data_IF_306877368196
#
_entry.id   IF_306877368196
#
_cell.length_a   1.000
_cell.length_b   1.000
_cell.length_c   1.000
_cell.angle_alpha   90.00
_cell.angle_beta   90.00
_cell.angle_gamma   90.00
#
_symmetry.space_group_name_H-M   'P 1'
#
loop_
_entity.id
_entity.type
_entity.pdbx_description
1 polymer ?
#
# COMPACT_ATOMS: atom_id res chain seq x y z
N UNK A 1 21.78 -41.89 51.82
CA UNK A 1 21.90 -42.99 51.30
C UNK A 1 22.59 -42.69 49.71
N UNK A 2 23.61 -43.70 49.71
CA UNK A 2 24.49 -43.92 48.46
C UNK A 2 24.14 -42.88 47.06
N UNK A 3 24.83 -42.75 46.45
CA UNK A 3 25.96 -43.07 45.74
C UNK A 3 26.14 -43.22 44.06
N UNK A 4 26.76 -41.74 43.63
CA UNK A 4 27.22 -41.80 41.85
C UNK A 4 28.74 -42.72 41.96
N UNK A 5 28.90 -43.03 40.80
CA UNK A 5 28.79 -42.26 39.33
C UNK A 5 29.42 -43.79 38.38
N UNK A 6 29.42 -43.30 37.01
CA UNK A 6 30.32 -43.61 36.03
C UNK A 6 30.12 -43.56 35.12
N UNK A 7 31.10 -42.73 33.87
CA UNK A 7 32.75 -43.61 33.12
C UNK A 7 32.41 -44.82 31.80
N UNK A 8 32.62 -44.89 31.47
CA UNK A 8 33.87 -44.40 30.33
C UNK A 8 33.64 -45.02 29.12
N UNK A 9 34.70 -44.05 27.77
CA UNK A 9 35.62 -43.81 27.39
C UNK A 9 34.98 -42.92 25.83
N UNK A 10 35.43 -41.78 25.37
CA UNK A 10 36.99 -41.41 25.02
C UNK A 10 37.67 -41.94 24.32
N UNK A 11 38.23 -41.61 22.68
CA UNK A 11 39.43 -41.69 21.72
C UNK A 11 39.35 -40.79 21.13
N UNK A 12 39.99 -40.27 19.87
CA UNK A 12 41.26 -39.19 19.78
C UNK A 12 41.47 -38.50 18.14
N UNK A 13 41.96 -37.30 18.48
CA UNK A 13 42.11 -36.72 17.31
C UNK A 13 43.47 -37.53 16.51
N UNK A 14 43.39 -37.40 14.95
CA UNK A 14 44.64 -36.27 14.63
C UNK A 14 44.40 -35.04 13.78
N UNK A 15 45.18 -34.32 14.18
CA UNK A 15 45.56 -32.51 13.42
C UNK A 15 46.30 -33.25 12.16
N UNK A 16 45.84 -32.93 10.59
CA UNK A 16 46.81 -32.85 9.50
C UNK A 16 45.60 -32.22 7.88
N UNK A 17 46.50 -31.96 7.05
CA UNK A 17 47.18 -30.38 6.92
C UNK A 17 47.13 -29.34 6.37
N UNK A 18 47.45 -28.14 6.54
CA UNK A 18 47.31 -26.58 5.84
C UNK A 18 47.19 -26.91 4.41
N UNK A 19 46.34 -26.66 3.43
CA UNK A 19 46.46 -26.50 2.33
C UNK A 19 46.13 -24.73 2.18
N UNK A 20 47.22 -23.94 1.69
CA UNK A 20 47.16 -22.43 1.20
C UNK A 20 46.66 -22.23 -0.14
N UNK A 21 44.93 -21.95 -0.19
CA UNK A 21 45.17 -21.14 -1.71
C UNK A 21 44.23 -20.35 -1.32
N UNK A 22 44.99 -18.66 -0.96
CA UNK A 22 44.94 -17.30 -1.54
C UNK A 22 44.01 -17.16 -3.09
N UNK A 23 43.32 -16.43 -3.47
CA UNK A 23 42.64 -16.30 -4.73
C UNK A 23 41.69 -15.81 -5.30
N UNK A 24 40.73 -15.63 -3.99
CA UNK A 24 39.03 -15.47 -4.21
C UNK A 24 38.37 -14.48 -4.30
N UNK A 25 39.32 -13.04 -3.53
CA UNK A 25 38.57 -12.04 -2.68
C UNK A 25 38.51 -10.89 -3.55
N UNK A 26 39.26 -10.71 -4.48
CA UNK A 26 38.86 -9.75 -5.57
C UNK A 26 37.63 -10.12 -6.91
N UNK A 27 37.52 -11.15 -7.07
CA UNK A 27 36.45 -11.57 -8.24
C UNK A 27 35.17 -11.32 -8.06
N UNK A 28 34.93 -11.04 -7.00
CA UNK A 28 33.82 -11.53 -6.47
C UNK A 28 33.58 -9.79 -5.88
N UNK A 29 33.96 -8.98 -5.79
CA UNK A 29 33.76 -7.30 -5.70
C UNK A 29 33.13 -6.75 -6.50
N UNK A 30 33.96 -7.11 -7.80
CA UNK A 30 33.50 -6.76 -9.58
C UNK A 30 32.00 -6.74 -9.86
N UNK A 31 31.85 -8.07 -9.29
CA UNK A 31 30.31 -8.68 -9.61
C UNK A 31 29.57 -8.21 -8.90
N UNK A 32 29.68 -7.77 -7.46
CA UNK A 32 28.77 -7.21 -6.54
C UNK A 32 28.15 -5.56 -7.45
N UNK A 33 30.17 -4.86 -8.06
CA UNK A 33 29.84 -3.60 -8.13
C UNK A 33 28.91 -3.83 -9.35
N UNK A 34 28.92 -4.77 -10.47
CA UNK A 34 28.08 -4.71 -11.38
C UNK A 34 26.53 -5.18 -11.62
N UNK A 35 26.11 -5.70 -10.45
CA UNK A 35 24.65 -6.18 -10.05
C UNK A 35 24.26 -4.74 -9.44
N UNK A 36 25.36 -3.79 -8.57
CA UNK A 36 24.67 -2.66 -7.87
C UNK A 36 24.38 -1.75 -9.00
N UNK A 37 25.44 -1.09 -10.21
CA UNK A 37 25.10 -0.42 -11.16
C UNK A 37 23.84 -0.67 -12.06
N UNK A 38 24.09 -2.23 -12.07
CA UNK A 38 22.43 -2.27 -13.58
C UNK A 38 21.48 -2.41 -12.06
N UNK A 39 21.25 -2.78 -11.27
CA UNK A 39 19.93 -2.84 -10.44
C UNK A 39 19.78 -1.24 -9.83
N UNK A 40 20.79 -0.24 -9.75
CA UNK A 40 20.48 1.32 -9.87
C UNK A 40 20.00 1.56 -11.22
N UNK A 41 20.31 1.52 -11.94
CA UNK A 41 19.91 1.75 -13.47
C UNK A 41 18.28 1.33 -13.81
N UNK A 42 18.29 0.36 -13.21
CA UNK A 42 17.04 -0.47 -13.67
C UNK A 42 15.34 0.30 -12.72
N UNK A 43 16.24 0.49 -11.43
CA UNK A 43 15.74 1.58 -10.47
C UNK A 43 15.43 2.64 -10.38
N UNK A 44 16.04 3.74 -10.79
CA UNK A 44 16.23 4.92 -11.25
C UNK A 44 15.49 5.29 -12.86
N UNK A 45 15.16 3.74 -13.58
CA UNK A 45 13.85 3.85 -14.72
C UNK A 45 12.55 3.77 -14.19
N UNK A 46 12.41 3.72 -13.05
CA UNK A 46 10.96 3.32 -12.53
C UNK A 46 11.21 4.26 -11.12
N UNK A 47 11.59 4.25 -9.98
CA UNK A 47 11.35 5.15 -9.37
C UNK A 47 12.34 6.25 -9.22
N UNK A 48 11.50 7.48 -8.75
CA UNK A 48 11.39 8.66 -7.68
C UNK A 48 10.97 9.76 -8.31
N UNK A 49 10.27 10.49 -7.62
CA UNK A 49 9.46 11.64 -7.57
C UNK A 49 9.88 13.00 -6.91
N UNK A 50 10.87 13.43 -6.59
CA UNK A 50 11.31 14.12 -5.90
C UNK A 50 12.38 14.68 -6.51
N UNK A 51 12.75 16.43 -6.23
CA UNK A 51 13.39 17.80 -6.74
C UNK A 51 14.26 18.01 -6.18
N UNK A 52 15.26 19.03 -6.57
CA UNK A 52 16.16 19.90 -6.35
C UNK A 52 17.73 19.63 -6.10
N UNK A 53 18.10 20.49 -6.09
CA UNK A 53 19.51 21.09 -5.75
C UNK A 53 20.74 19.64 -5.99
N UNK A 54 21.80 20.36 -6.90
CA UNK A 54 23.36 21.20 -7.30
C UNK A 54 24.18 20.32 -5.86
N UNK A 55 24.99 19.79 -6.31
CA UNK A 55 26.48 20.82 -6.07
C UNK A 55 27.52 19.75 -7.58
N UNK A 56 28.65 20.75 -7.69
CA UNK A 56 29.21 20.51 -8.83
C UNK A 56 30.62 20.34 -7.95
N UNK A 57 31.51 19.30 -8.36
CA UNK A 57 32.95 18.75 -8.31
C UNK A 57 33.26 18.46 -9.78
N UNK A 58 34.48 18.67 -10.31
CA UNK A 58 35.56 18.62 -11.03
C UNK A 58 36.43 17.56 -11.16
N UNK A 59 36.72 17.17 -11.68
CA UNK A 59 38.32 17.11 -12.69
C UNK A 59 38.36 16.12 -13.59
N UNK A 60 39.37 16.53 -14.80
CA UNK A 60 38.75 15.63 -15.61
C UNK A 60 40.05 14.84 -16.62
N UNK A 61 40.17 14.65 -18.04
CA UNK A 61 40.81 13.56 -18.96
C UNK A 61 40.21 12.20 -18.89
N UNK A 62 40.12 11.52 -20.54
CA UNK A 62 40.56 12.00 -21.45
C UNK A 62 39.98 12.37 -22.15
N UNK A 63 40.62 12.70 -24.04
CA UNK A 63 39.84 13.01 -25.04
C UNK A 63 39.53 12.01 -26.25
N UNK A 64 38.10 12.33 -27.01
CA UNK A 64 37.84 10.98 -27.73
C UNK A 64 36.49 11.02 -28.14
N UNK A 65 36.65 11.67 -29.62
CA UNK A 65 35.34 12.11 -30.45
C UNK A 65 33.89 12.36 -30.66
N UNK A 66 33.76 13.57 -30.22
CA UNK A 66 32.40 14.18 -30.19
C UNK A 66 31.32 13.93 -31.20
N UNK A 67 30.96 12.53 -30.95
CA UNK A 67 29.52 11.88 -31.85
C UNK A 67 28.52 12.78 -31.00
N UNK A 68 27.61 13.53 -31.73
CA UNK A 68 26.44 14.18 -31.48
C UNK A 68 25.46 12.98 -31.17
N UNK A 69 25.21 12.90 -29.77
CA UNK A 69 24.14 12.21 -28.89
C UNK A 69 23.49 13.37 -28.54
N UNK A 70 21.72 13.36 -29.46
CA UNK A 70 20.83 13.53 -29.32
C UNK A 70 20.67 13.50 -27.80
N UNK A 71 20.08 14.73 -26.64
CA UNK A 71 19.27 14.56 -25.23
C UNK A 71 18.28 14.21 -25.86
N UNK A 72 18.26 12.73 -25.49
CA UNK A 72 16.89 12.39 -25.65
C UNK A 72 15.94 12.46 -24.41
N UNK A 73 15.13 12.92 -24.68
CA UNK A 73 14.42 13.91 -23.24
C UNK A 73 13.36 12.53 -22.54
N UNK A 74 14.13 12.30 -21.12
CA UNK A 74 13.39 11.51 -20.73
C UNK A 74 12.05 11.75 -20.47
N UNK A 75 11.46 10.62 -21.32
CA UNK A 75 9.65 10.52 -21.80
C UNK A 75 8.93 10.23 -21.08
N UNK A 76 9.18 10.88 -19.71
CA UNK A 76 7.49 10.46 -18.64
C UNK A 76 6.69 11.04 -19.30
N UNK A 77 5.56 10.19 -18.60
CA UNK A 77 4.55 9.51 -19.49
C UNK A 77 4.20 8.87 -20.05
N UNK A 78 5.50 8.50 -21.29
CA UNK A 78 5.66 7.15 -22.45
C UNK A 78 4.64 6.06 -21.76
N UNK A 79 4.56 5.72 -20.89
CA UNK A 79 3.47 4.35 -20.04
C UNK A 79 2.27 4.80 -20.19
N UNK A 80 1.89 5.87 -20.27
CA UNK A 80 0.26 5.79 -20.00
C UNK A 80 0.08 6.81 -21.81
N UNK A 81 0.73 6.62 -22.19
CA UNK A 81 0.53 7.73 -23.86
C UNK A 81 -0.06 6.28 -24.69
N UNK A 82 -0.74 5.17 -24.63
CA UNK A 82 -1.45 3.89 -25.03
C UNK A 82 -2.83 3.43 -24.13
N UNK A 83 -2.97 4.16 -23.08
CA UNK A 83 -4.10 3.66 -22.67
C UNK A 83 -5.47 4.34 -23.41
N UNK A 84 -6.40 3.27 -23.13
CA UNK A 84 -7.56 3.48 -23.46
C UNK A 84 -8.26 4.44 -23.21
N UNK A 85 -9.53 5.15 -23.89
CA UNK A 85 -10.40 6.06 -23.71
C UNK A 85 -11.47 5.53 -22.38
N UNK A 86 -11.46 3.82 -22.51
CA UNK A 86 -12.34 3.39 -21.39
C UNK A 86 -11.59 3.04 -20.50
N UNK A 87 -10.23 2.70 -20.46
CA UNK A 87 -9.54 2.79 -18.93
C UNK A 87 -9.89 4.03 -18.63
N UNK A 88 -9.69 5.56 -18.94
CA UNK A 88 -9.94 6.15 -18.26
C UNK A 88 -11.09 6.89 -17.73
N UNK A 89 -12.04 6.32 -18.59
CA UNK A 89 -13.58 6.09 -17.99
C UNK A 89 -13.95 5.22 -16.58
N UNK A 90 -13.23 4.03 -16.73
CA UNK A 90 -12.77 3.30 -15.78
C UNK A 90 -12.56 4.23 -14.40
N UNK A 91 -10.97 4.30 -14.47
CA UNK A 91 -10.48 5.19 -13.44
C UNK A 91 -11.54 6.54 -12.70
N UNK A 92 -12.19 7.18 -13.60
CA UNK A 92 -13.02 7.83 -13.18
C UNK A 92 -14.22 7.39 -12.65
N UNK A 93 -15.11 6.81 -12.96
CA UNK A 93 -15.76 6.09 -12.12
C UNK A 93 -15.53 5.58 -10.96
N UNK A 94 -14.60 4.41 -11.16
CA UNK A 94 -13.71 4.27 -9.81
C UNK A 94 -13.36 5.18 -8.86
N UNK A 95 -13.19 6.38 -8.82
CA UNK A 95 -12.85 7.39 -8.17
C UNK A 95 -13.95 8.04 -7.84
N UNK A 96 -15.24 8.47 -8.20
CA UNK A 96 -16.00 8.91 -7.66
C UNK A 96 -17.16 8.00 -6.99
N UNK A 97 -16.88 6.83 -7.19
CA UNK A 97 -17.16 5.57 -6.24
C UNK A 97 -16.38 5.96 -4.90
N UNK A 98 -15.10 5.79 -4.91
CA UNK A 98 -13.83 5.59 -3.74
C UNK A 98 -14.61 6.86 -2.84
N UNK A 99 -14.85 7.81 -3.37
CA UNK A 99 -15.61 9.26 -2.73
C UNK A 99 -16.45 8.92 -1.87
N UNK A 100 -17.66 8.75 -2.64
CA UNK A 100 -18.83 8.62 -1.93
C UNK A 100 -19.01 6.98 -0.92
N UNK A 101 -17.79 6.00 -1.18
CA UNK A 101 -17.68 5.18 -0.08
C UNK A 101 -16.92 5.73 0.85
N UNK A 102 -16.57 6.40 0.73
CA UNK A 102 -15.34 7.31 1.79
C UNK A 102 -15.91 7.41 2.38
N UNK A 103 -16.96 8.36 2.17
CA UNK A 103 -18.32 9.41 2.79
C UNK A 103 -18.98 8.38 4.19
N UNK A 104 -18.63 7.40 3.31
CA UNK A 104 -20.03 6.21 4.04
C UNK A 104 -20.10 6.17 5.48
N UNK A 105 -17.97 6.13 6.28
CA UNK A 105 -18.14 5.63 7.33
C UNK A 105 -18.83 7.04 8.53
N UNK A 106 -18.31 8.36 8.09
CA UNK A 106 -18.75 9.23 8.70
C UNK A 106 -20.08 9.24 8.72
N UNK A 107 -20.72 9.62 7.39
CA UNK A 107 -22.58 8.90 7.40
C UNK A 107 -23.12 8.47 8.13
N UNK A 108 -22.57 6.98 8.60
CA UNK A 108 -22.99 6.06 9.07
C UNK A 108 -23.19 6.56 10.54
N UNK A 109 -21.80 7.03 11.20
CA UNK A 109 -21.47 8.02 12.58
C UNK A 109 -23.07 8.89 12.61
N UNK A 110 -22.77 10.20 12.12
CA UNK A 110 -24.24 10.89 12.27
C UNK A 110 -25.12 10.47 12.35
N UNK A 111 -25.69 9.62 11.08
CA UNK A 111 -27.09 8.30 11.81
C UNK A 111 -27.14 7.66 12.95
N UNK A 112 -25.98 7.45 13.19
CA UNK A 112 -25.66 6.79 14.90
C UNK A 112 -25.96 7.98 15.80
N UNK A 113 -25.21 9.00 15.99
CA UNK A 113 -25.34 9.82 16.63
C UNK A 113 -27.29 10.53 16.98
N UNK A 114 -27.44 10.77 15.61
CA UNK A 114 -28.91 11.27 15.56
C UNK A 114 -29.90 9.78 16.42
N UNK A 115 -29.90 8.68 16.19
CA UNK A 115 -30.65 7.27 16.49
C UNK A 115 -30.44 7.54 18.19
N UNK A 116 -29.39 7.78 18.57
CA UNK A 116 -29.23 7.94 20.30
C UNK A 116 -29.47 9.09 20.44
N UNK A 117 -29.58 9.83 19.93
CA UNK A 117 -30.36 11.45 20.78
C UNK A 117 -32.04 11.23 20.40
N UNK A 118 -32.12 10.40 20.23
CA UNK A 118 -34.03 9.72 20.04
C UNK A 118 -33.91 9.21 21.41
N UNK A 119 -32.95 8.22 21.25
CA UNK A 119 -33.15 7.01 22.86
C UNK A 119 -33.07 7.86 24.09
N UNK A 120 -32.06 8.84 24.20
CA UNK A 120 -31.56 9.67 25.02
C UNK A 120 -32.71 10.69 25.55
N UNK A 121 -33.47 11.00 24.27
CA UNK A 121 -34.74 12.11 24.46
C UNK A 121 -35.74 11.28 25.36
N UNK A 122 -36.21 10.24 24.68
CA UNK A 122 -37.12 8.93 25.13
C UNK A 122 -37.09 9.23 26.37
N UNK A 123 -35.67 8.45 26.96
CA UNK A 123 -35.43 8.19 28.72
C UNK A 123 -35.33 9.17 29.38
N UNK A 124 -34.82 10.89 28.74
CA UNK A 124 -35.14 12.09 29.62
C UNK A 124 -36.43 12.60 29.94
N UNK A 125 -37.38 11.61 28.90
CA UNK A 125 -38.69 12.55 28.93
C UNK A 125 -40.58 11.61 29.81
N UNK A 126 -41.06 12.49 29.72
CA UNK A 126 -42.71 11.19 30.17
C UNK A 126 -42.80 10.03 30.02
N UNK A 127 -42.30 9.79 28.90
CA UNK A 127 -42.21 8.08 28.95
C UNK A 127 -41.49 7.60 30.32
N UNK A 128 -41.19 8.16 30.39
CA UNK A 128 -40.26 7.31 32.32
C UNK A 128 -40.31 7.91 33.49
N UNK A 129 -40.74 9.00 33.36
CA UNK A 129 -41.55 10.05 34.45
C UNK A 129 -42.90 10.33 34.49
N UNK A 130 -43.81 10.03 33.47
CA UNK A 130 -45.17 10.33 33.30
C UNK A 130 -45.83 9.68 33.66
N UNK A 131 -46.83 10.18 35.17
CA UNK A 131 -47.58 9.65 35.67
C UNK A 131 -49.22 9.43 34.84
N UNK A 132 -49.33 9.77 33.53
CA UNK A 132 -50.31 10.08 33.06
C UNK A 132 -50.30 9.22 31.36
N UNK A 133 -51.23 7.97 31.49
CA UNK A 133 -50.85 7.10 29.97
C UNK A 133 -51.79 8.29 29.04
N UNK A 134 -51.97 9.50 28.61
CA UNK A 134 -52.45 9.44 27.56
C UNK A 134 -50.95 10.38 26.72
N UNK A 135 -50.63 10.79 27.98
CA UNK A 135 -49.09 11.37 27.55
C UNK A 135 -48.48 9.99 26.84
N UNK A 136 -48.15 9.18 27.71
CA UNK A 136 -47.29 7.66 27.52
C UNK A 136 -47.74 7.20 25.88
N UNK A 137 -48.49 7.11 25.65
CA UNK A 137 -49.09 7.09 24.48
C UNK A 137 -48.39 7.56 23.06
N UNK A 138 -48.82 8.97 23.54
CA UNK A 138 -48.40 9.98 22.55
C UNK A 138 -46.58 9.69 22.28
N UNK A 139 -46.28 9.79 23.45
CA UNK A 139 -44.57 9.63 22.93
C UNK A 139 -43.91 8.37 22.52
N UNK A 140 -45.08 7.38 22.79
CA UNK A 140 -44.33 5.34 22.45
C UNK A 140 -44.88 5.72 20.32
N UNK A 141 -45.63 6.39 20.17
CA UNK A 141 -45.53 6.81 18.69
C UNK A 141 -44.82 7.33 17.89
N UNK A 142 -44.79 8.46 18.75
CA UNK A 142 -43.32 9.63 18.35
C UNK A 142 -41.94 8.61 18.27
N UNK A 143 -41.82 7.96 19.54
CA UNK A 143 -40.57 6.86 19.71
C UNK A 143 -40.29 6.10 18.18
N UNK A 144 -41.74 5.54 18.07
CA UNK A 144 -41.57 4.74 17.05
C UNK A 144 -41.28 5.33 15.70
N UNK A 145 -41.67 6.49 15.28
CA UNK A 145 -41.85 7.14 14.50
C UNK A 145 -40.14 7.52 13.62
N UNK A 146 -39.70 8.51 14.67
CA UNK A 146 -38.26 8.40 14.50
C UNK A 146 -37.59 7.28 14.32
N UNK A 147 -37.65 6.18 15.39
CA UNK A 147 -36.62 5.42 15.25
C UNK A 147 -37.06 4.26 13.60
N UNK A 148 -38.27 4.52 13.16
CA UNK A 148 -38.48 3.80 11.35
C UNK A 148 -37.98 4.80 10.24
N UNK A 149 -37.70 6.17 10.94
CA UNK A 149 -37.25 6.52 9.48
C UNK A 149 -35.48 6.47 9.69
N UNK A 150 -35.02 6.74 11.22
CA UNK A 150 -33.42 6.39 11.23
C UNK A 150 -33.53 5.00 10.78
N UNK A 151 -34.14 4.06 10.88
CA UNK A 151 -33.71 2.63 10.74
C UNK A 151 -34.12 2.62 9.08
N UNK A 152 -34.89 3.34 8.17
CA UNK A 152 -35.06 3.80 6.82
C UNK A 152 -33.53 4.32 6.03
N UNK A 153 -32.61 4.91 7.04
CA UNK A 153 -31.84 5.48 6.36
C UNK A 153 -30.46 5.19 6.88
N UNK A 154 -30.43 3.65 7.72
CA UNK A 154 -29.84 3.08 7.70
C UNK A 154 -29.50 1.82 6.29
N UNK A 155 -31.04 1.45 6.17
CA UNK A 155 -30.97 0.59 5.05
C UNK A 155 -31.00 1.39 3.91
N UNK A 156 -30.92 2.15 3.32
CA UNK A 156 -30.53 3.15 2.22
C UNK A 156 -28.85 3.41 2.28
N UNK A 157 -28.12 3.70 3.08
CA UNK A 157 -26.97 4.13 3.32
C UNK A 157 -25.98 3.00 3.38
N UNK A 158 -26.37 1.65 3.70
CA UNK A 158 -26.04 0.49 3.91
C UNK A 158 -26.29 -0.29 1.61
N UNK A 159 -27.02 0.34 1.36
CA UNK A 159 -27.42 -0.34 -0.09
C UNK A 159 -26.62 0.71 -0.85
N UNK A 160 -26.47 1.89 -1.06
CA UNK A 160 -26.01 2.79 -1.45
C UNK A 160 -24.39 2.49 -1.00
N UNK A 161 -23.71 2.02 0.06
CA UNK A 161 -22.31 1.94 0.12
C UNK A 161 -21.96 0.29 -0.62
N UNK A 162 -23.10 -0.67 -0.21
CA UNK A 162 -22.49 -1.82 -0.73
C UNK A 162 -22.88 -1.70 -2.63
N UNK A 163 -23.29 -1.24 -3.10
CA UNK A 163 -23.23 -0.82 -4.81
C UNK A 163 -22.12 0.14 -4.73
N UNK A 164 -21.88 0.97 -4.78
CA UNK A 164 -20.25 1.63 -4.62
C UNK A 164 -19.51 1.01 -4.25
N UNK A 165 -18.87 0.44 -3.28
CA UNK A 165 -18.20 -0.33 -2.95
C UNK A 165 -17.67 -1.99 -3.74
N UNK A 166 -18.98 -2.35 -4.62
CA UNK A 166 -18.69 -3.29 -5.76
C UNK A 166 -18.00 -2.41 -7.16
N UNK A 167 -18.65 -1.92 -7.35
CA UNK A 167 -18.75 -0.68 -8.46
C UNK A 167 -16.95 -0.24 -8.45
N UNK A 168 -16.72 0.86 -7.42
CA UNK A 168 -15.18 0.98 -7.13
C UNK A 168 -14.23 -0.24 -7.14
N UNK A 169 -13.74 -1.34 -6.68
CA UNK A 169 -13.07 -2.00 -6.62
C UNK A 169 -13.39 -3.21 -7.98
N UNK A 170 -14.53 -3.20 -8.63
CA UNK A 170 -14.82 -4.02 -10.07
C UNK A 170 -13.86 -2.85 -10.78
N UNK A 171 -13.93 -1.81 -10.78
CA UNK A 171 -13.68 -0.79 -12.05
C UNK A 171 -11.84 -0.83 -11.74
N UNK A 172 -11.59 -0.71 -10.52
CA UNK A 172 -10.06 -0.45 -10.19
C UNK A 172 -9.40 -2.05 -10.73
N UNK A 173 -9.72 -2.80 -10.18
CA UNK A 173 -9.06 -4.64 -10.53
C UNK A 173 -9.01 -4.45 -11.74
N UNK A 174 -10.51 -4.43 -12.55
CA UNK A 174 -10.20 -4.83 -14.03
C UNK A 174 -9.30 -3.30 -14.64
N UNK A 175 -9.19 -2.66 -13.90
CA UNK A 175 -7.98 -1.06 -14.92
C UNK A 175 -6.34 -2.13 -14.63
N UNK A 176 -5.93 -2.83 -13.22
CA UNK A 176 -4.96 -2.97 -13.12
C UNK A 176 -4.76 -4.59 -13.88
N UNK A 177 -5.95 -5.21 -14.12
CA UNK A 177 -5.55 -6.23 -15.05
C UNK A 177 -5.00 -5.63 -16.45
N UNK A 178 -5.64 -4.81 -16.56
CA UNK A 178 -5.56 -4.66 -18.53
C UNK A 178 -4.03 -3.96 -18.26
N UNK A 179 -3.79 -2.93 -17.26
CA UNK A 179 -2.14 -2.70 -17.45
C UNK A 179 -1.13 -3.96 -17.19
N UNK A 180 -1.41 -4.63 -16.57
CA UNK A 180 -0.56 -5.70 -16.35
C UNK A 180 -0.25 -6.89 -17.29
N UNK A 181 -1.44 -7.17 -18.05
CA UNK A 181 -1.90 -7.55 -19.90
C UNK A 181 -0.73 -7.19 -20.61
N UNK A 182 -1.10 -5.41 -20.55
CA UNK A 182 -0.54 -4.88 -21.54
C UNK A 182 1.47 -4.68 -21.64
N UNK A 183 1.40 -5.01 -19.95
CA UNK A 183 2.91 -4.88 -19.52
C UNK A 183 3.31 -6.20 -19.81
N UNK A 184 2.99 -7.16 -19.63
CA UNK A 184 3.38 -8.52 -20.04
C UNK A 184 3.37 -8.70 -21.47
N UNK A 185 2.13 -8.09 -22.45
CA UNK A 185 2.61 -8.24 -23.80
C UNK A 185 4.23 -7.16 -24.29
N UNK A 186 4.13 -6.07 -24.23
CA UNK A 186 5.31 -5.54 -24.40
C UNK A 186 6.87 -6.07 -23.65
N UNK A 187 6.75 -6.99 -22.48
CA UNK A 187 7.66 -7.48 -21.89
C UNK A 187 8.23 -8.31 -22.69
N UNK A 188 7.33 -9.34 -22.94
CA UNK A 188 7.68 -10.40 -23.70
C UNK A 188 8.10 -10.25 -25.23
N UNK A 189 7.05 -9.53 -25.17
CA UNK A 189 7.75 -8.22 -26.60
C UNK A 189 9.69 -7.94 -26.86
N UNK A 190 9.59 -7.99 -25.77
CA UNK A 190 11.17 -6.94 -25.76
C UNK A 190 12.40 -8.11 -25.48
N UNK A 191 11.97 -9.02 -24.85
CA UNK A 191 12.49 -10.52 -24.51
C UNK A 191 12.84 -10.90 -25.57
N UNK A 192 11.67 -11.24 -26.74
CA UNK A 192 11.77 -12.58 -27.99
C UNK A 192 12.81 -11.29 -28.90
N UNK A 193 13.03 -10.06 -29.00
CA UNK A 193 13.75 -9.61 -29.38
C UNK A 193 15.55 -9.03 -29.08
N UNK A 194 16.08 -9.90 -28.07
CA UNK A 194 17.52 -10.00 -27.81
C UNK A 194 18.09 -10.41 -27.59
N UNK A 195 19.56 -10.40 -27.96
CA UNK A 195 20.31 -11.25 -28.55
C UNK A 195 20.99 -12.19 -27.87
N UNK A 196 20.79 -13.28 -28.35
CA UNK A 196 21.14 -15.00 -28.05
C UNK A 196 22.59 -15.10 -26.90
N UNK A 197 23.36 -14.08 -27.05
CA UNK A 197 24.70 -14.23 -25.69
C UNK A 197 23.68 -13.66 -24.73
N UNK A 198 22.99 -12.67 -24.89
CA UNK A 198 22.25 -12.05 -23.25
C UNK A 198 21.10 -13.46 -22.66
N UNK A 199 21.07 -13.98 -22.97
CA UNK A 199 20.40 -15.45 -22.71
C UNK A 199 20.94 -16.57 -22.63
N UNK A 200 22.47 -16.68 -22.84
CA UNK A 200 23.58 -16.99 -22.51
C UNK A 200 23.98 -16.56 -20.79
N UNK A 201 23.72 -15.83 -20.33
CA UNK A 201 24.19 -15.22 -19.50
C UNK A 201 22.95 -15.13 -18.24
N UNK A 202 21.68 -15.40 -18.70
CA UNK A 202 20.21 -15.33 -17.75
C UNK A 202 19.92 -17.05 -17.61
N UNK A 203 19.62 -17.74 -16.84
CA UNK A 203 19.04 -19.28 -16.77
C UNK A 203 17.75 -19.11 -16.69
N UNK A 204 17.16 -19.58 -17.99
CA UNK A 204 16.14 -19.52 -18.61
C UNK A 204 14.67 -20.11 -17.56
N UNK A 205 15.27 -20.93 -16.54
CA UNK A 205 13.90 -20.80 -15.81
C UNK A 205 13.21 -20.33 -14.87
N UNK A 206 14.56 -19.17 -14.30
CA UNK A 206 14.49 -18.41 -13.61
C UNK A 206 13.71 -16.70 -14.15
N UNK A 207 14.13 -16.75 -15.04
CA UNK A 207 13.52 -15.15 -15.82
C UNK A 207 11.92 -15.27 -16.04
N UNK A 208 11.01 -16.44 -16.40
CA UNK A 208 9.68 -17.03 -16.42
C UNK A 208 9.24 -16.44 -15.58
N UNK A 209 9.58 -17.32 -14.11
CA UNK A 209 9.52 -16.95 -12.56
C UNK A 209 9.47 -15.43 -12.25
N UNK A 210 11.10 -14.90 -12.27
CA UNK A 210 10.15 -13.68 -12.21
C UNK A 210 9.90 -12.63 -12.86
N UNK A 211 9.51 -13.17 -14.58
CA UNK A 211 9.02 -11.85 -14.67
C UNK A 211 7.05 -11.96 -14.37
N UNK A 212 6.97 -13.54 -13.65
CA UNK A 212 5.68 -13.22 -13.59
C UNK A 212 5.34 -12.73 -12.05
N UNK A 213 6.53 -13.11 -11.00
CA UNK A 213 7.07 -12.09 -10.01
C UNK A 213 6.61 -10.77 -10.11
N UNK A 214 7.41 -10.26 -10.63
CA UNK A 214 7.66 -8.88 -11.11
C UNK A 214 6.73 -7.87 -11.76
N UNK A 215 5.60 -8.83 -12.51
CA UNK A 215 4.41 -8.10 -12.99
C UNK A 215 3.07 -8.26 -12.01
N UNK A 216 3.60 -9.33 -10.86
CA UNK A 216 2.29 -9.36 -9.85
C UNK A 216 3.03 -8.50 -8.86
N UNK A 217 3.95 -7.93 -8.22
CA UNK A 217 4.73 -6.73 -7.59
C UNK A 217 4.73 -5.79 -8.25
N UNK A 218 4.51 -5.81 -9.81
CA UNK A 218 3.81 -4.38 -10.38
C UNK A 218 2.59 -3.77 -9.96
N UNK A 219 2.03 -4.83 -10.08
CA UNK A 219 0.03 -5.36 -9.88
C UNK A 219 0.28 -4.47 -8.45
N UNK A 220 0.35 -5.30 -7.26
CA UNK A 220 0.10 -4.96 -5.90
C UNK A 220 0.67 -3.66 -5.77
N UNK A 221 1.93 -3.05 -6.45
CA UNK A 221 2.99 -2.02 -5.59
C UNK A 221 1.83 -0.92 -7.17
N UNK A 222 1.03 -1.01 -7.60
CA UNK A 222 0.86 0.28 -8.82
C UNK A 222 -0.02 1.17 -7.72
N UNK A 223 0.26 1.74 -7.84
CA UNK A 223 -0.02 3.07 -6.70
C UNK A 223 -1.20 3.42 -6.44
N UNK A 224 -2.46 2.63 -7.39
CA UNK A 224 -3.80 2.48 -7.35
C UNK A 224 -4.28 2.28 -5.78
N UNK A 225 -3.93 1.16 -5.37
CA UNK A 225 -4.48 0.65 -3.96
C UNK A 225 -3.95 1.89 -2.99
N UNK A 226 -3.04 2.46 -2.69
CA UNK A 226 -2.89 3.82 -1.73
C UNK A 226 -3.77 5.29 -2.04
N UNK A 227 -3.55 5.31 -3.38
CA UNK A 227 -3.85 6.50 -4.03
C UNK A 227 -5.53 6.74 -3.63
N UNK A 228 -6.46 5.35 -3.68
CA UNK A 228 -7.70 5.17 -3.13
C UNK A 228 -8.00 5.30 -1.52
N UNK A 229 -6.89 4.45 -1.00
CA UNK A 229 -6.62 4.86 0.35
C UNK A 229 -6.94 6.39 0.36
N UNK A 230 -5.90 7.13 0.40
CA UNK A 230 -5.59 8.22 0.36
C UNK A 230 -6.87 9.03 -0.61
N UNK A 231 -7.45 8.88 -1.37
CA UNK A 231 -8.62 9.94 -1.48
C UNK A 231 -10.15 9.37 -0.67
N UNK A 232 -10.62 8.39 -0.42
CA UNK A 232 -11.37 7.96 0.77
C UNK A 232 -10.97 8.44 1.87
N UNK A 233 -9.66 8.52 2.63
CA UNK A 233 -9.42 9.17 4.08
C UNK A 233 -9.66 10.63 3.45
N UNK A 234 -9.67 11.40 2.63
CA UNK A 234 -9.53 13.24 2.42
C UNK A 234 -11.15 13.28 2.28
N UNK A 235 -11.85 12.46 1.81
CA UNK A 235 -13.06 12.09 1.60
C UNK A 235 -13.99 12.42 3.18
N UNK A 236 -13.65 10.68 3.53
CA UNK A 236 -14.29 10.55 5.23
C UNK A 236 -13.76 12.04 5.91
N UNK A 237 -12.34 12.69 5.93
CA UNK A 237 -11.91 13.89 7.06
C UNK A 237 -12.49 15.02 6.62
N UNK A 238 -13.24 15.42 5.34
CA UNK A 238 -14.29 16.51 4.82
C UNK A 238 -15.30 16.58 5.32
N UNK A 239 -15.97 15.27 5.51
CA UNK A 239 -17.38 15.05 5.65
C UNK A 239 -17.05 15.34 7.55
N UNK A 240 -16.32 14.98 7.75
CA UNK A 240 -15.78 15.00 9.40
C UNK A 240 -16.19 16.47 10.13
N UNK A 241 -15.00 17.32 9.11
CA UNK A 241 -14.82 18.71 9.71
C UNK A 241 -16.20 19.58 8.94
N UNK A 242 -16.98 18.94 8.40
CA UNK A 242 -18.25 19.87 8.46
C UNK A 242 -18.86 19.42 9.29
N UNK A 243 -19.22 18.63 9.72
CA UNK A 243 -20.27 18.33 11.26
C UNK A 243 -19.82 19.26 12.32
N UNK A 244 -18.31 18.54 12.66
CA UNK A 244 -17.81 19.27 13.78
C UNK A 244 -16.43 20.02 13.79
N UNK A 245 -16.08 20.55 13.34
CA UNK A 245 -14.54 21.17 13.20
C UNK A 245 -13.81 21.35 14.67
N UNK A 246 -14.58 21.65 16.05
CA UNK A 246 -13.33 21.55 16.97
C UNK A 246 -13.36 20.32 17.36
N UNK A 247 -14.80 19.05 17.31
CA UNK A 247 -13.75 17.52 17.78
C UNK A 247 -12.87 17.31 17.05
N UNK A 248 -13.41 17.28 15.68
CA UNK A 248 -12.12 16.61 14.54
C UNK A 248 -10.33 17.21 14.61
N UNK A 249 -10.34 18.27 14.87
CA UNK A 249 -8.84 19.11 15.25
C UNK A 249 -8.26 18.19 16.75
N UNK A 250 -9.78 18.56 17.49
CA UNK A 250 -8.56 17.51 19.13
C UNK A 250 -8.25 16.56 18.57
N UNK A 251 -9.11 15.69 18.04
CA UNK A 251 -8.87 13.96 17.52
C UNK A 251 -7.55 14.23 16.57
N UNK A 252 -7.35 15.22 15.33
CA UNK A 252 -6.37 15.29 14.67
C UNK A 252 -5.28 15.39 15.64
N UNK A 253 -5.00 16.36 16.63
CA UNK A 253 -3.89 16.21 17.02
C UNK A 253 -3.45 14.98 18.07
N UNK A 254 -4.25 14.27 18.27
CA UNK A 254 -3.92 12.76 18.77
C UNK A 254 -3.51 11.74 18.12
N UNK A 255 -3.40 11.98 16.63
CA UNK A 255 -3.15 11.30 15.37
C UNK A 255 -1.60 10.80 15.32
N UNK A 256 -1.23 12.31 15.19
CA UNK A 256 0.48 12.38 15.33
C UNK A 256 1.06 11.41 16.35
N UNK A 257 0.57 11.37 17.81
CA UNK A 257 1.05 10.34 18.51
C UNK A 257 0.49 9.11 18.78
N UNK A 258 -0.28 9.13 17.69
CA UNK A 258 -0.55 7.24 17.19
C UNK A 258 0.56 7.03 16.80
N UNK A 259 0.46 7.21 15.33
CA UNK A 259 1.42 7.32 14.34
C UNK A 259 3.13 7.08 14.81
N UNK A 260 3.68 7.86 15.64
CA UNK A 260 5.07 7.69 16.11
C UNK A 260 5.10 6.69 17.24
N UNK A 261 4.17 6.28 18.02
CA UNK A 261 4.80 4.95 18.89
C UNK A 261 4.20 3.86 17.72
N UNK A 262 3.04 4.14 17.01
CA UNK A 262 3.32 2.54 15.82
C UNK A 262 4.80 2.56 15.01
N UNK A 263 5.23 3.88 14.03
CA UNK A 263 6.45 3.41 14.20
C UNK A 263 7.34 3.42 14.85
N UNK A 264 7.14 3.98 16.09
CA UNK A 264 8.21 3.33 17.05
C UNK A 264 8.36 1.81 17.40
N UNK A 265 7.22 1.41 17.85
CA UNK A 265 7.27 -0.01 17.60
C UNK A 265 7.47 -0.88 16.43
N UNK A 266 7.24 -0.50 15.05
CA UNK A 266 7.84 -1.13 13.63
C UNK A 266 9.02 -1.25 13.37
N UNK A 267 9.89 0.00 14.11
CA UNK A 267 10.90 -0.01 14.20
C UNK A 267 11.71 -1.12 14.91
N UNK A 268 11.13 -1.30 16.04
CA UNK A 268 11.87 -1.90 17.07
C UNK A 268 11.40 -3.50 16.77
N UNK A 269 10.34 -3.74 16.25
CA UNK A 269 9.98 -5.44 15.60
C UNK A 269 10.93 -5.72 14.26
N UNK A 270 11.09 -4.59 13.75
CA UNK A 270 12.04 -4.63 12.33
C UNK A 270 13.78 -4.96 12.95
N UNK A 271 14.03 -4.47 13.98
CA UNK A 271 15.15 -4.42 14.61
C UNK A 271 15.84 -5.57 15.16
N UNK A 272 14.63 -6.50 15.34
CA UNK A 272 14.73 -7.61 16.23
C UNK A 272 14.97 -8.98 15.21
N UNK A 273 14.11 -8.74 14.35
CA UNK A 273 14.06 -9.91 13.29
C UNK A 273 15.65 -9.42 12.64
N UNK A 274 16.11 -8.61 12.39
CA UNK A 274 17.45 -8.20 11.71
C UNK A 274 18.66 -9.45 12.50
N UNK A 275 18.00 -9.05 13.63
CA UNK A 275 19.06 -10.19 14.35
C UNK A 275 18.87 -11.60 14.32
N UNK A 276 17.33 -11.65 14.84
CA UNK A 276 17.27 -12.94 14.90
C UNK A 276 17.93 -14.16 13.09
N UNK A 277 17.93 -12.88 12.07
CA UNK A 277 18.08 -13.64 11.12
C UNK A 277 19.28 -13.33 10.38
N UNK A 278 20.59 -13.36 11.40
CA UNK A 278 21.88 -13.41 11.30
C UNK A 278 22.87 -14.11 11.87
#
# INVERSE_FOLDING_TARGET
>A
MLKSPNLETAEEHPKHSAVLIGGSSMFNNDRQALLGDTTEKLTISYGTLTTNSSNSSTDPLTNGRKSKKAKEKPRKLGLFSSSTALDYFLIIVGTFASVVHGAGFPLLSIVLGGMTSVFLRAENSDFVHGNEPSTFKKCNEEFKHQIFIYSMYYLFLGFVMFITSYIQIACWEAVAERLVHRLRQNYLRAILRQDIAWFDTVQTGNLTARLSDDLERVREGWGIKHLFLFKSFISSFVVGFFYSWQMTVVMALFTPAIALTSAWMGRMTASRTQVETR
#
